data_IF_976390379206
#
_entry.id   IF_976390379206
#
_cell.length_a   1.000
_cell.length_b   1.000
_cell.length_c   1.000
_cell.angle_alpha   90.00
_cell.angle_beta   90.00
_cell.angle_gamma   90.00
#
_symmetry.space_group_name_H-M   'P 1'
#
loop_
_entity.id
_entity.type
_entity.pdbx_description
1 polymer ?
#
# COMPACT_ATOMS: atom_id res chain seq x y z
N UNK A 1 10.08 4.88 -16.62
CA UNK A 1 9.53 5.25 -15.37
C UNK A 1 9.63 6.23 -14.66
N UNK A 2 8.26 6.87 -14.28
CA UNK A 2 8.56 8.38 -13.29
C UNK A 2 8.22 7.77 -12.06
N UNK A 3 8.88 9.04 -11.36
CA UNK A 3 9.03 9.05 -9.58
C UNK A 3 7.64 10.52 -9.60
N UNK A 4 6.66 9.73 -8.62
CA UNK A 4 5.87 10.96 -7.90
C UNK A 4 6.09 11.31 -6.80
N UNK A 5 6.84 12.33 -6.49
CA UNK A 5 7.46 12.73 -5.16
C UNK A 5 6.65 13.54 -4.70
N UNK A 6 6.93 14.03 -3.02
CA UNK A 6 5.52 14.55 -2.23
C UNK A 6 6.78 14.80 -1.46
N UNK A 7 6.90 16.45 -1.01
CA UNK A 7 7.43 16.67 0.52
C UNK A 7 6.41 17.22 1.27
N UNK A 8 6.13 16.23 2.70
CA UNK A 8 5.52 16.51 3.46
C UNK A 8 6.14 17.10 4.33
N UNK A 9 6.75 18.08 4.42
CA UNK A 9 7.67 18.97 5.34
C UNK A 9 7.17 20.26 4.95
N UNK A 10 7.61 21.47 6.03
CA UNK A 10 7.57 22.79 6.28
C UNK A 10 8.52 23.39 5.58
N UNK A 11 9.69 22.71 5.22
CA UNK A 11 10.55 23.60 4.40
C UNK A 11 11.30 22.94 2.68
N UNK A 12 11.16 23.90 2.09
CA UNK A 12 11.45 23.39 0.40
C UNK A 12 12.88 22.65 0.37
N UNK A 13 12.56 21.62 -0.30
CA UNK A 13 13.61 20.11 -0.78
C UNK A 13 14.07 20.70 -1.69
N UNK A 14 15.27 21.03 -2.96
CA UNK A 14 15.71 20.79 -3.68
C UNK A 14 16.25 19.22 -4.27
N UNK A 15 15.66 18.71 -5.00
CA UNK A 15 16.24 17.47 -5.63
C UNK A 15 17.37 17.88 -6.88
N UNK A 16 18.35 17.64 -6.46
CA UNK A 16 19.68 17.47 -7.28
C UNK A 16 19.38 16.45 -8.75
N UNK A 17 19.75 16.82 -10.76
CA UNK A 17 20.16 15.71 -10.84
C UNK A 17 21.06 14.38 -10.46
N UNK A 18 20.68 13.36 -10.30
CA UNK A 18 21.06 12.26 -9.94
C UNK A 18 21.01 11.80 -8.96
N UNK A 19 20.48 12.52 -7.78
CA UNK A 19 20.27 11.92 -6.65
C UNK A 19 19.27 10.84 -6.28
N UNK A 20 19.45 10.45 -5.46
CA UNK A 20 18.48 9.10 -5.04
C UNK A 20 17.63 9.33 -3.53
N UNK A 21 16.35 9.08 -4.70
CA UNK A 21 15.34 9.62 -4.08
C UNK A 21 14.08 8.77 -3.84
N UNK A 22 14.17 7.34 -3.98
CA UNK A 22 13.32 6.35 -4.43
C UNK A 22 14.09 5.08 -4.29
N UNK A 23 13.07 3.50 -4.65
CA UNK A 23 13.79 2.29 -4.78
C UNK A 23 12.83 1.64 -5.75
N UNK A 24 13.57 0.89 -6.25
CA UNK A 24 12.20 -0.27 -6.82
C UNK A 24 12.50 -1.61 -6.57
N UNK A 25 11.34 -2.18 -6.12
CA UNK A 25 11.25 -3.63 -5.54
C UNK A 25 10.03 -4.75 -6.14
N UNK A 26 10.76 -5.50 -6.62
CA UNK A 26 10.22 -6.16 -7.83
C UNK A 26 9.69 -7.98 -7.10
N UNK A 27 8.60 -7.45 -7.16
CA UNK A 27 7.79 -9.21 -6.24
C UNK A 27 7.11 -9.70 -7.32
N UNK A 28 6.68 -11.23 -7.11
CA UNK A 28 5.69 -11.79 -7.72
C UNK A 28 4.05 -11.04 -7.51
N UNK A 29 3.21 -11.42 -8.51
CA UNK A 29 1.66 -11.14 -8.42
C UNK A 29 1.00 -11.94 -8.80
N UNK A 30 -0.35 -12.39 -8.72
CA UNK A 30 -1.03 -13.64 -8.65
C UNK A 30 -2.33 -12.52 -9.74
N UNK A 31 -3.15 -12.93 -10.93
CA UNK A 31 -4.08 -12.27 -11.56
C UNK A 31 -4.98 -13.37 -10.85
N UNK A 32 -5.81 -12.57 -9.97
CA UNK A 32 -7.59 -13.21 -9.72
C UNK A 32 -7.90 -13.39 -10.22
N UNK A 33 -8.98 -14.17 -10.61
CA UNK A 33 -10.32 -13.74 -11.69
C UNK A 33 -11.65 -13.56 -9.93
N UNK A 34 -12.79 -13.02 -10.46
CA UNK A 34 -13.69 -12.59 -9.67
C UNK A 34 -14.57 -13.84 -10.11
N UNK A 35 -14.65 -14.51 -8.82
CA UNK A 35 -16.21 -15.42 -8.61
C UNK A 35 -17.29 -15.05 -7.63
N UNK A 36 -18.43 -14.83 -8.51
CA UNK A 36 -19.65 -14.09 -7.56
C UNK A 36 -20.42 -14.82 -6.89
N UNK A 37 -20.37 -14.90 -5.50
CA UNK A 37 -21.19 -15.32 -4.38
C UNK A 37 -21.85 -14.88 -4.04
N UNK A 38 -22.83 -15.65 -3.35
CA UNK A 38 -24.11 -15.24 -2.79
C UNK A 38 -23.94 -14.45 -1.62
N UNK A 39 -23.07 -15.51 -0.64
CA UNK A 39 -22.24 -15.16 0.58
C UNK A 39 -21.23 -15.50 1.12
N UNK A 40 -20.40 -14.65 1.62
CA UNK A 40 -19.22 -15.45 2.45
C UNK A 40 -18.91 -16.14 3.59
N UNK A 41 -18.00 -16.92 3.03
CA UNK A 41 -17.86 -18.14 4.70
C UNK A 41 -17.55 -17.05 5.73
N UNK A 42 -17.79 -17.54 6.58
CA UNK A 42 -17.56 -16.79 8.33
C UNK A 42 -15.62 -17.29 8.58
N UNK A 43 -15.38 -16.43 8.88
CA UNK A 43 -14.12 -16.42 9.54
C UNK A 43 -13.65 -15.66 10.78
N UNK A 44 -12.72 -16.24 11.73
CA UNK A 44 -12.50 -15.63 12.92
C UNK A 44 -12.32 -13.89 13.17
N UNK A 45 -11.55 -13.49 12.00
CA UNK A 45 -11.32 -12.08 11.69
C UNK A 45 -13.12 -11.71 11.52
N UNK A 46 -13.86 -11.94 10.58
CA UNK A 46 -14.64 -11.55 10.21
C UNK A 46 -14.39 -10.13 9.34
N UNK A 47 -15.31 -9.07 9.87
CA UNK A 47 -15.72 -7.99 9.15
C UNK A 47 -14.04 -6.82 9.98
N UNK A 48 -13.90 -7.34 10.65
CA UNK A 48 -12.61 -6.97 11.18
C UNK A 48 -12.25 -6.04 10.90
N UNK A 49 -11.66 -4.74 10.71
CA UNK A 49 -10.55 -3.73 10.01
C UNK A 49 -10.04 -2.82 11.51
N UNK A 50 -8.96 -1.82 10.32
CA UNK A 50 -8.65 -0.47 11.16
C UNK A 50 -8.48 -0.73 12.67
N UNK A 51 -7.93 -1.58 13.35
CA UNK A 51 -7.19 -1.42 14.68
C UNK A 51 -8.32 -2.47 15.27
N UNK A 52 -8.79 -3.47 15.16
CA UNK A 52 -9.63 -3.97 15.61
C UNK A 52 -9.39 -4.73 16.63
N UNK A 53 -8.03 -4.86 16.66
CA UNK A 53 -7.35 -5.90 17.58
C UNK A 53 -7.19 -4.81 18.30
N UNK A 54 -7.41 -3.74 18.59
CA UNK A 54 -6.49 -2.99 19.98
C UNK A 54 -5.25 -2.08 19.28
N UNK A 55 -4.69 -1.77 20.94
CA UNK A 55 -3.72 -1.09 21.01
C UNK A 55 -2.79 -1.46 22.26
N UNK A 56 -3.05 -2.57 23.05
CA UNK A 56 -2.79 -2.98 24.63
C UNK A 56 -2.63 -4.43 24.33
#
# INVERSE_FOLDING_TARGET
LMVSTWNRGSTAFVLNPMERLAQLVIVPVVQAQFNIVDDFEASERGAGGFGSTGKH
#
